data_IF_125844473235
#
_entry.id   IF_125844473235
#
_cell.length_a   1.000
_cell.length_b   1.000
_cell.length_c   1.000
_cell.angle_alpha   90.00
_cell.angle_beta   90.00
_cell.angle_gamma   90.00
#
_symmetry.space_group_name_H-M   'P 1'
#
loop_
_entity.id
_entity.type
_entity.pdbx_description
1 polymer ?
#
# COMPACT_ATOMS: atom_id res chain seq x y z
N UNK A 1 -8.46 -0.19 16.77
CA UNK A 1 -7.76 -0.88 15.38
C UNK A 1 -7.21 -2.47 15.70
N UNK A 2 -7.85 -3.62 15.06
CA UNK A 2 -7.44 -5.23 15.67
C UNK A 2 -6.25 -5.29 15.37
N UNK A 3 -5.97 -4.85 13.97
CA UNK A 3 -4.35 -5.20 14.50
C UNK A 3 -3.37 -4.45 14.98
N UNK A 4 -3.23 -3.65 15.60
CA UNK A 4 -2.59 -2.42 16.39
C UNK A 4 -2.59 -3.67 17.60
N UNK A 5 -3.46 -4.34 18.08
CA UNK A 5 -3.98 -4.67 19.34
C UNK A 5 -2.77 -6.03 19.38
N UNK A 6 -3.08 -6.96 18.30
CA UNK A 6 -2.47 -8.15 17.80
C UNK A 6 -0.97 -7.94 17.70
N UNK A 7 -0.66 -6.76 17.11
CA UNK A 7 0.91 -6.27 16.96
C UNK A 7 1.11 -6.18 18.50
N UNK A 8 1.01 -5.49 19.51
CA UNK A 8 1.54 -5.19 20.71
C UNK A 8 1.52 -6.50 21.44
N UNK A 9 0.58 -7.61 21.19
CA UNK A 9 0.80 -8.85 21.82
C UNK A 9 1.83 -9.95 21.26
N UNK A 10 1.78 -9.82 20.18
CA UNK A 10 3.07 -10.60 19.22
C UNK A 10 4.73 -9.67 19.46
N UNK A 11 4.55 -8.79 19.70
CA UNK A 11 5.87 -7.84 19.84
C UNK A 11 6.38 -8.31 21.86
N UNK A 12 5.63 -8.07 22.45
CA UNK A 12 5.40 -8.53 24.03
C UNK A 12 5.92 -10.15 23.62
N UNK A 13 5.57 -11.48 23.12
CA UNK A 13 6.00 -12.75 23.02
C UNK A 13 7.23 -12.69 22.51
N UNK A 14 7.43 -12.16 21.43
CA UNK A 14 8.76 -12.14 20.49
C UNK A 14 9.98 -11.11 21.70
N UNK A 15 9.67 -10.41 22.31
CA UNK A 15 10.53 -9.86 22.94
C UNK A 15 11.31 -10.67 24.51
N UNK A 16 9.79 -11.16 24.88
CA UNK A 16 9.73 -11.94 26.07
C UNK A 16 10.98 -13.29 25.33
N UNK A 17 10.95 -13.92 24.02
CA UNK A 17 11.33 -14.66 23.69
C UNK A 17 13.07 -14.15 23.25
N UNK A 18 13.21 -12.98 23.91
CA UNK A 18 14.87 -12.07 23.69
C UNK A 18 14.97 -12.14 21.86
N UNK A 19 14.26 -12.17 21.06
CA UNK A 19 13.73 -11.78 18.92
C UNK A 19 14.20 -9.60 19.58
N UNK A 20 14.52 -9.67 18.94
CA UNK A 20 15.38 -7.96 18.85
C UNK A 20 14.20 -7.56 17.67
N UNK A 21 13.50 -6.10 18.05
CA UNK A 21 12.71 -5.52 17.10
C UNK A 21 13.19 -5.51 15.22
N UNK A 22 14.09 -5.16 15.76
CA UNK A 22 14.95 -4.83 14.06
C UNK A 22 14.75 -6.55 12.96
N UNK A 23 14.61 -7.32 13.47
CA UNK A 23 14.25 -8.86 13.11
C UNK A 23 12.60 -9.35 12.75
N UNK A 24 11.61 -8.27 13.35
CA UNK A 24 10.26 -8.53 13.51
C UNK A 24 9.84 -7.94 11.95
N UNK A 25 9.00 -8.80 11.20
CA UNK A 25 8.63 -7.76 10.44
C UNK A 25 6.88 -8.02 10.47
N UNK A 26 6.51 -6.97 10.82
CA UNK A 26 4.70 -6.56 10.66
C UNK A 26 4.21 -7.21 9.19
N UNK A 27 3.21 -7.66 9.16
CA UNK A 27 2.57 -7.52 7.88
C UNK A 27 0.79 -6.74 8.53
N UNK A 28 0.67 -6.24 7.48
CA UNK A 28 -0.87 -5.15 7.39
C UNK A 28 -1.75 -6.19 7.12
N UNK A 29 -1.76 -7.17 6.66
CA UNK A 29 -2.54 -8.01 6.28
C UNK A 29 -3.16 -7.25 4.96
N UNK A 30 -2.50 -7.25 3.41
CA UNK A 30 -2.75 -6.51 2.67
C UNK A 30 -4.39 -7.58 1.85
N UNK A 31 -5.49 -6.41 1.75
CA UNK A 31 -6.61 -7.08 2.02
C UNK A 31 -7.10 -6.71 0.43
N UNK A 32 -7.74 -7.60 -0.32
CA UNK A 32 -8.44 -7.37 -1.96
C UNK A 32 -9.15 -6.27 -1.67
N UNK A 33 -9.04 -5.18 -2.93
CA UNK A 33 -9.67 -4.47 -2.83
C UNK A 33 -11.30 -4.53 -3.61
N UNK A 34 -11.95 -6.07 -3.69
CA UNK A 34 -13.29 -6.03 -3.73
C UNK A 34 -14.14 -6.77 -2.61
N UNK A 35 -13.38 -6.57 -1.28
CA UNK A 35 -13.70 -6.52 -0.13
C UNK A 35 -14.00 -5.28 0.48
N UNK A 36 -13.37 -4.08 -0.07
CA UNK A 36 -14.26 -2.22 -0.19
C UNK A 36 -12.01 -1.63 0.21
N UNK A 37 -12.56 -0.63 0.08
CA UNK A 37 -11.76 0.68 0.51
C UNK A 37 -11.27 0.71 1.82
N UNK A 38 -12.51 0.48 2.78
CA UNK A 38 -11.81 0.38 4.33
C UNK A 38 -11.14 -0.30 4.87
N UNK A 39 -11.37 -1.32 4.27
CA UNK A 39 -10.19 -2.57 4.34
C UNK A 39 -8.83 -2.13 4.26
N UNK A 40 -8.47 -1.57 2.94
CA UNK A 40 -7.07 -1.12 2.59
C UNK A 40 -6.50 -0.24 3.40
N UNK A 41 -7.76 1.04 4.10
CA UNK A 41 -7.33 2.09 4.68
C UNK A 41 -6.92 1.93 6.03
N UNK A 42 -7.85 0.50 6.95
CA UNK A 42 -7.20 0.03 8.07
C UNK A 42 -5.79 -0.74 8.44
N UNK A 43 -5.72 -1.19 6.84
CA UNK A 43 -4.26 -1.59 6.52
C UNK A 43 -3.23 -0.73 6.50
N UNK A 44 -3.71 0.44 6.26
CA UNK A 44 -2.67 2.08 5.56
C UNK A 44 -2.17 2.51 7.24
N UNK A 45 -3.52 2.45 7.89
CA UNK A 45 -3.61 3.22 9.60
C UNK A 45 -2.49 2.50 10.29
N UNK A 46 -2.92 0.90 9.99
CA UNK A 46 -1.97 0.01 10.95
C UNK A 46 -0.57 0.62 10.75
N UNK A 47 0.13 0.50 9.27
CA UNK A 47 1.30 0.84 9.17
C UNK A 47 1.70 2.25 9.32
N UNK A 48 0.59 3.10 9.43
CA UNK A 48 0.92 4.47 10.22
C UNK A 48 1.43 4.49 11.12
N UNK A 49 0.75 4.20 12.62
CA UNK A 49 1.10 3.96 13.64
C UNK A 49 2.22 2.27 14.30
N UNK A 50 2.89 1.87 12.74
CA UNK A 50 3.48 0.89 13.76
C UNK A 50 4.63 1.20 14.19
N UNK A 51 5.55 2.38 13.90
CA UNK A 51 6.83 2.52 14.62
C UNK A 51 6.01 3.18 16.06
N UNK A 52 4.82 3.84 16.45
CA UNK A 52 4.77 4.01 17.53
C UNK A 52 4.69 2.46 18.52
N UNK A 53 4.05 1.77 17.87
CA UNK A 53 3.72 0.33 18.31
C UNK A 53 4.52 -0.47 18.65
N UNK A 54 5.93 -0.89 17.84
CA UNK A 54 6.84 -1.83 17.65
C UNK A 54 8.35 -0.79 17.13
N UNK A 55 8.77 0.12 17.66
CA UNK A 55 9.91 0.92 17.12
C UNK A 55 11.02 -0.21 16.85
N UNK A 56 11.36 0.76 15.49
CA UNK A 56 12.71 -0.32 14.99
C UNK A 56 12.43 -1.80 14.24
N UNK A 57 10.92 -1.86 14.91
CA UNK A 57 10.52 -3.31 13.64
C UNK A 57 10.47 -2.80 12.37
N UNK A 58 10.52 -3.56 11.29
CA UNK A 58 10.02 -3.45 10.18
C UNK A 58 8.59 -3.98 9.25
N UNK A 59 8.32 -3.64 8.34
CA UNK A 59 7.19 -4.41 7.99
C UNK A 59 7.43 -4.60 6.38
N UNK A 60 6.32 -5.91 5.97
CA UNK A 60 6.20 -6.56 4.98
C UNK A 60 4.35 -6.57 4.30
N UNK A 61 4.75 -6.92 3.04
CA UNK A 61 3.32 -6.98 2.99
C UNK A 61 3.13 -8.08 1.56
N UNK A 62 2.19 -8.99 1.23
CA UNK A 62 2.00 -9.90 0.25
C UNK A 62 1.26 -8.57 -0.88
N UNK A 63 1.67 -8.14 -1.61
CA UNK A 63 1.42 -6.99 -2.22
C UNK A 63 0.19 -7.06 -3.15
N UNK A 64 0.37 -8.16 -4.21
CA UNK A 64 -0.61 -8.81 -4.85
C UNK A 64 -2.28 -9.27 -3.69
N UNK A 65 -2.29 -9.43 -2.64
CA UNK A 65 -3.32 -9.49 -2.10
C UNK A 65 -4.00 -8.59 -2.52
N UNK A 66 -3.80 -7.20 -2.62
CA UNK A 66 -4.97 -5.73 -3.04
C UNK A 66 -5.11 -6.13 -3.96
N UNK A 67 -5.04 -6.66 -5.25
CA UNK A 67 -5.95 -7.43 -6.34
C UNK A 67 -6.20 -8.46 -6.78
N UNK A 68 -6.03 -9.23 -5.97
CA UNK A 68 -7.13 -10.61 -5.84
C UNK A 68 -8.68 -10.59 -6.17
N UNK A 69 -8.81 -11.61 -6.84
CA UNK A 69 -10.14 -11.41 -7.90
C UNK A 69 -10.60 -10.54 -8.34
N UNK A 70 -9.72 -9.58 -9.19
CA UNK A 70 -9.81 -8.46 -10.32
C UNK A 70 -8.95 -8.92 -11.57
N UNK A 71 -9.93 -8.44 -12.68
CA UNK A 71 -9.18 -9.23 -13.67
C UNK A 71 -7.34 -8.82 -13.82
N UNK A 72 -6.43 -9.62 -14.77
CA UNK A 72 -5.84 -10.14 -14.62
C UNK A 72 -4.75 -8.64 -14.98
N UNK A 73 -5.09 -8.08 -16.46
CA UNK A 73 -4.82 -7.08 -16.58
C UNK A 73 -4.95 -5.67 -16.45
N UNK A 74 -5.63 -5.66 -15.14
CA UNK A 74 -5.84 -4.68 -14.47
C UNK A 74 -5.44 -4.61 -13.35
N UNK A 75 -4.91 -5.60 -12.34
CA UNK A 75 -3.79 -5.98 -11.47
C UNK A 75 -2.33 -5.12 -10.78
N UNK A 76 -2.32 -5.23 -11.65
CA UNK A 76 -0.89 -4.11 -11.69
C UNK A 76 -1.08 -3.17 -11.35
N UNK A 77 -2.39 -1.95 -11.70
CA UNK A 77 -2.58 -0.97 -11.55
C UNK A 77 -3.08 -0.44 -10.37
N UNK A 78 -3.32 -1.22 -9.44
CA UNK A 78 -3.38 -1.59 -8.10
C UNK A 78 -2.32 -1.92 -7.00
N UNK A 79 -1.70 -3.23 -7.41
CA UNK A 79 -0.71 -3.33 -6.88
C UNK A 79 0.34 -1.98 -6.78
N UNK A 80 0.69 -1.37 -7.88
CA UNK A 80 1.65 -0.39 -7.97
C UNK A 80 1.48 1.14 -7.38
N UNK A 81 0.28 1.28 -7.33
CA UNK A 81 -0.77 2.10 -6.56
C UNK A 81 -0.31 1.82 -4.84
N UNK A 82 -0.60 1.05 -4.89
CA UNK A 82 -1.03 0.58 -3.39
C UNK A 82 0.13 0.17 -2.54
N UNK A 83 1.86 -0.27 -3.76
CA UNK A 83 3.00 -0.17 -2.81
C UNK A 83 3.59 1.41 -2.32
N UNK A 84 3.13 1.84 -3.81
CA UNK A 84 3.68 3.41 -3.64
C UNK A 84 2.97 4.52 -1.85
N UNK A 85 1.19 4.16 -1.80
CA UNK A 85 0.69 4.21 -0.94
C UNK A 85 1.38 3.84 0.46
N UNK A 86 1.88 2.11 0.85
CA UNK A 86 2.85 1.43 1.74
C UNK A 86 4.04 2.40 2.01
N UNK A 87 4.61 2.87 1.08
CA UNK A 87 5.81 3.71 0.93
C UNK A 87 5.42 4.75 1.83
N UNK A 88 4.83 5.55 2.03
CA UNK A 88 4.65 6.84 2.66
C UNK A 88 4.28 6.54 4.14
N UNK A 89 3.98 5.16 4.61
CA UNK A 89 4.26 4.63 6.03
C UNK A 89 5.31 3.97 6.04
N UNK A 90 6.66 3.89 5.08
CA UNK A 90 7.88 3.21 5.52
C UNK A 90 7.66 1.95 5.65
N UNK A 91 6.79 1.42 4.82
CA UNK A 91 7.14 -0.37 4.46
C UNK A 91 8.44 -0.58 3.96
N UNK A 92 8.85 -1.94 4.47
CA UNK A 92 10.10 -2.30 4.55
C UNK A 92 10.68 -2.72 3.46
N UNK A 93 9.13 -3.69 3.03
CA UNK A 93 9.65 -5.11 2.07
C UNK A 93 8.66 -5.54 1.96
N UNK A 94 8.85 -5.73 0.32
CA UNK A 94 7.18 -6.19 -0.34
C UNK A 94 7.32 -7.46 -0.72
N UNK A 95 6.46 -8.69 -1.20
CA UNK A 95 6.82 -9.37 -1.73
C UNK A 95 5.65 -9.51 -2.97
N UNK A 96 6.21 -8.92 -4.39
CA UNK A 96 5.82 -8.51 -5.22
C UNK A 96 6.09 -9.43 -6.96
N UNK A 97 5.26 -9.16 -7.63
CA UNK A 97 5.54 -9.91 -8.90
C UNK A 97 6.82 -9.07 -9.60
N UNK A 98 8.20 -9.56 -9.88
CA UNK A 98 9.50 -9.10 -10.50
C UNK A 98 8.97 -9.15 -11.73
N UNK A 99 8.46 -9.62 -12.36
CA UNK A 99 8.09 -9.17 -14.20
C UNK A 99 7.38 -7.89 -14.40
N UNK A 100 7.15 -7.21 -12.79
CA UNK A 100 6.74 -6.13 -13.99
C UNK A 100 7.52 -5.09 -13.56
N UNK A 101 8.42 -4.40 -15.32
CA UNK A 101 8.89 -3.80 -14.79
C UNK A 101 9.04 -2.42 -14.32
N UNK A 102 7.71 -2.20 -14.00
CA UNK A 102 7.07 -0.63 -13.87
C UNK A 102 7.19 -0.87 -12.16
N UNK A 103 6.79 -1.32 -11.70
CA UNK A 103 6.50 -1.97 -10.49
C UNK A 103 8.06 -2.06 -9.67
N UNK A 104 9.12 -2.15 -10.66
CA UNK A 104 10.32 -2.80 -9.91
C UNK A 104 11.19 -1.70 -10.12
N UNK A 105 10.65 -0.58 -11.25
CA UNK A 105 10.92 0.79 -10.87
C UNK A 105 10.71 1.37 -10.19
N UNK A 106 9.77 1.72 -9.62
CA UNK A 106 9.10 2.06 -8.10
C UNK A 106 9.78 1.46 -7.12
N UNK A 107 10.12 0.18 -7.19
CA UNK A 107 10.83 -0.36 -5.82
C UNK A 107 12.46 0.31 -6.00
N UNK A 108 13.06 0.59 -7.26
CA UNK A 108 14.47 0.89 -7.26
C UNK A 108 14.25 2.75 -7.36
N UNK A 109 13.31 3.04 -6.88
CA UNK A 109 13.44 4.54 -6.97
C UNK A 109 13.40 5.76 -8.33
N UNK A 110 13.36 4.92 -9.28
CA UNK A 110 12.99 5.25 -10.46
C UNK A 110 11.44 6.28 -11.18
N UNK A 111 10.70 6.66 -10.18
CA UNK A 111 9.21 6.81 -10.07
C UNK A 111 9.16 7.67 -9.61
N UNK A 112 9.87 8.66 -8.59
CA UNK A 112 9.75 9.72 -7.50
C UNK A 112 9.11 10.33 -7.95
N UNK A 113 8.84 10.92 -9.38
CA UNK A 113 7.19 11.96 -9.40
C UNK A 113 5.74 10.78 -9.68
N UNK A 114 5.78 9.89 -9.55
CA UNK A 114 5.11 9.21 -9.38
C UNK A 114 4.52 9.18 -7.70
N UNK A 115 5.54 8.55 -7.13
CA UNK A 115 5.58 8.12 -5.84
C UNK A 115 4.72 9.62 -5.05
N UNK A 116 5.90 10.76 -5.40
CA UNK A 116 5.35 11.65 -4.76
C UNK A 116 3.63 12.75 -5.41
N UNK A 117 3.79 12.49 -6.61
CA UNK A 117 2.17 12.73 -6.80
C UNK A 117 1.04 11.79 -6.02
N UNK A 118 1.11 10.31 -5.33
CA UNK A 118 0.03 9.41 -4.66
C UNK A 118 0.57 10.14 -3.53
N UNK A 119 1.57 10.41 -3.12
CA UNK A 119 1.89 11.00 -1.27
C UNK A 119 1.27 12.03 -1.34
N UNK A 120 1.51 13.21 -2.09
CA UNK A 120 0.61 14.62 -2.47
C UNK A 120 -1.08 14.33 -2.10
N UNK A 121 -1.50 13.61 -2.83
CA UNK A 121 -2.79 13.07 -3.11
C UNK A 121 -2.98 12.33 -0.96
N UNK A 122 -2.70 11.84 -0.84
CA UNK A 122 -2.69 11.35 0.83
C UNK A 122 -2.23 12.35 1.28
N UNK A 123 -2.20 13.27 0.98
CA UNK A 123 -1.62 14.47 2.17
C UNK A 123 -2.82 15.61 2.26
N UNK A 124 -4.14 15.40 0.91
CA UNK A 124 -4.91 15.98 0.73
C UNK A 124 -4.87 16.97 -0.86
N UNK A 125 -3.57 16.95 -1.46
CA UNK A 125 -3.38 17.24 -2.22
C UNK A 125 -3.86 16.68 -3.74
N UNK A 126 -5.28 17.38 -4.02
CA UNK A 126 -5.46 16.57 -5.32
C UNK A 126 -5.30 17.46 -6.77
N UNK A 127 -4.73 17.19 -7.17
CA UNK A 127 -4.42 17.56 -8.47
C UNK A 127 -5.53 17.92 -10.24
N UNK A 128 -6.43 17.10 -9.07
CA UNK A 128 -7.28 17.08 -10.80
C UNK A 128 -6.64 16.10 -11.34
N UNK A 129 -7.96 15.44 -13.05
CA UNK A 129 -7.61 14.76 -13.85
C UNK A 129 -6.97 15.54 -15.02
N UNK A 130 -7.51 16.82 -14.86
CA UNK A 130 -6.86 18.04 -15.82
C UNK A 130 -5.46 18.22 -16.12
N UNK A 131 -4.77 17.50 -16.94
CA UNK A 131 -3.02 17.56 -17.29
C UNK A 131 -2.27 16.46 -16.75
N UNK A 132 -2.94 15.35 -16.67
CA UNK A 132 -2.50 14.15 -16.27
C UNK A 132 -2.79 13.07 -17.10
N UNK A 133 -1.95 12.38 -17.57
CA UNK A 133 -1.57 11.65 -18.67
C UNK A 133 -0.30 10.24 -18.62
N UNK A 134 -1.16 9.01 -19.01
CA UNK A 134 -0.64 8.30 -18.92
C UNK A 134 -0.43 7.10 -17.28
N UNK A 135 1.15 6.70 -16.88
CA UNK A 135 1.25 6.33 -15.89
C UNK A 135 0.67 7.47 -14.60
N UNK A 136 0.60 8.83 -14.58
CA UNK A 136 0.31 9.29 -14.30
C UNK A 136 -1.30 9.68 -13.75
N UNK A 137 -2.27 9.69 -14.75
CA UNK A 137 -3.15 9.65 -14.79
C UNK A 137 -3.89 8.21 -14.30
N UNK A 138 -3.18 6.94 -14.48
CA UNK A 138 -3.41 5.51 -14.27
C UNK A 138 -3.44 5.61 -12.17
N UNK A 139 -2.37 6.17 -11.92
CA UNK A 139 -2.06 6.26 -10.50
C UNK A 139 -2.95 7.17 -9.78
N UNK A 140 -2.95 8.24 -10.32
CA UNK A 140 -4.59 9.25 -9.81
C UNK A 140 -5.80 8.33 -9.83
N UNK A 141 -6.12 7.78 -10.63
CA UNK A 141 -7.25 6.87 -10.92
C UNK A 141 -7.66 5.91 -9.99
N UNK A 142 -6.24 5.09 -10.07
CA UNK A 142 -6.17 4.08 -8.90
C UNK A 142 -6.44 4.10 -7.22
N UNK A 143 -5.52 5.50 -6.70
CA UNK A 143 -5.51 6.22 -5.73
C UNK A 143 -6.62 6.12 -5.25
N UNK A 144 -7.92 7.08 -5.88
CA UNK A 144 -8.98 7.58 -5.96
C UNK A 144 -10.13 6.33 -5.57
N UNK A 145 -9.95 5.40 -5.82
CA UNK A 145 -10.13 3.84 -5.52
C UNK A 145 -9.65 3.29 -4.29
N UNK A 146 -8.82 2.97 -4.32
CA UNK A 146 -7.85 2.06 -3.27
C UNK A 146 -8.02 3.32 -2.02
N UNK A 147 -8.49 5.01 -1.88
CA UNK A 147 -8.93 5.34 -0.91
C UNK A 147 -9.71 5.66 -0.55
N UNK A 148 -11.03 5.19 -1.46
CA UNK A 148 -12.71 5.05 -1.33
C UNK A 148 -13.13 6.55 -1.72
N UNK A 149 -11.98 7.43 -2.26
CA UNK A 149 -13.14 8.78 -3.07
C UNK A 149 -13.70 8.95 -3.94
N UNK A 150 -13.31 7.25 -5.20
CA UNK A 150 -14.20 6.69 -6.13
C UNK A 150 -14.78 5.29 -5.74
N UNK A 151 -15.75 4.56 -5.97
CA UNK A 151 -16.08 3.21 -6.23
C UNK A 151 -15.21 2.28 -6.90
N UNK A 152 -14.66 1.40 -6.16
CA UNK A 152 -13.54 0.33 -7.51
C UNK A 152 -15.18 -0.24 -8.30
N UNK A 153 -15.03 -0.40 -9.82
CA UNK A 153 -15.59 -1.29 -10.69
C UNK A 153 -14.26 -1.37 -11.34
N UNK A 154 -14.40 -2.52 -12.27
CA UNK A 154 -13.25 -2.63 -13.73
C UNK A 154 -13.19 -1.76 -14.42
N UNK A 155 -13.93 -1.31 -14.54
CA UNK A 155 -13.59 0.12 -15.64
C UNK A 155 -13.19 1.58 -15.15
N UNK A 156 -12.57 1.17 -13.54
CA UNK A 156 -12.24 2.72 -13.31
C UNK A 156 -11.00 3.96 -13.72
N UNK A 157 -10.60 2.80 -14.98
CA UNK A 157 -9.44 3.45 -15.68
C UNK A 157 -10.00 4.75 -17.00
N UNK A 158 -11.22 3.93 -17.12
CA UNK A 158 -11.97 4.74 -17.89
C UNK A 158 -13.04 5.21 -17.89
N UNK A 159 -13.12 5.51 -17.04
CA UNK A 159 -14.48 6.52 -15.93
C UNK A 159 -13.61 8.01 -15.56
#
# INVERSE_FOLDING_TARGET
NERAAMAVDLLMALNGAGIANEKILFDPIGTPITLGADQINSGLEFMMMLQDIAPGAGSTVGLSNVSNGVAEHLRKYLDRTYLIMLMKYGISTAIVNSYDAELMAICRGERQNLVDLVHGMMDGNDPGPAGLAGTALEHYKTYKVLSGQAVFSESWLEL
#
